data_IF_215608891146
#
_entry.id   IF_215608891146
#
_cell.length_a   1.000
_cell.length_b   1.000
_cell.length_c   1.000
_cell.angle_alpha   90.00
_cell.angle_beta   90.00
_cell.angle_gamma   90.00
#
_symmetry.space_group_name_H-M   'P 1'
#
loop_
_entity.id
_entity.type
_entity.pdbx_description
1 polymer ?
#
# COMPACT_ATOMS: atom_id res chain seq x y z
N UNK A 1 33.64 0.07 -11.00
CA UNK A 1 32.39 -0.30 -11.43
C UNK A 1 31.70 0.31 -11.97
N UNK A 2 30.89 -0.47 -12.82
CA UNK A 2 30.33 -0.07 -14.03
C UNK A 2 29.65 1.17 -14.34
N UNK A 3 30.28 1.86 -15.21
CA UNK A 3 29.84 2.84 -16.20
C UNK A 3 28.55 2.82 -17.51
N UNK A 4 28.72 1.14 -17.74
CA UNK A 4 27.94 0.36 -18.93
C UNK A 4 26.47 0.20 -18.28
N UNK A 5 25.65 0.26 -17.07
CA UNK A 5 24.58 0.21 -16.41
C UNK A 5 23.92 1.42 -16.28
N UNK A 6 24.99 2.36 -15.66
CA UNK A 6 24.51 3.37 -15.60
C UNK A 6 23.85 4.37 -16.40
N UNK A 7 24.02 4.09 -17.81
CA UNK A 7 23.84 4.73 -19.65
C UNK A 7 22.57 3.94 -19.76
N UNK A 8 22.51 2.71 -19.82
CA UNK A 8 21.35 1.44 -19.92
C UNK A 8 20.23 2.26 -19.08
N UNK A 9 20.41 2.52 -18.04
CA UNK A 9 19.49 2.84 -16.78
C UNK A 9 18.67 4.30 -17.23
N UNK A 10 19.65 5.39 -17.61
CA UNK A 10 19.36 6.65 -17.96
C UNK A 10 18.31 6.83 -19.48
N UNK A 11 19.03 5.68 -20.64
CA UNK A 11 18.37 5.58 -22.18
C UNK A 11 16.86 4.78 -21.61
N UNK A 12 16.40 3.28 -20.56
CA UNK A 12 15.64 3.19 -20.29
C UNK A 12 14.69 4.14 -19.84
N UNK A 13 14.97 5.33 -18.30
CA UNK A 13 14.32 5.97 -18.39
C UNK A 13 13.49 7.03 -19.88
N UNK A 14 14.51 7.48 -20.07
CA UNK A 14 13.87 8.66 -21.59
C UNK A 14 12.94 7.43 -22.66
N UNK A 15 13.45 6.28 -22.65
CA UNK A 15 12.80 5.45 -23.50
C UNK A 15 10.96 5.37 -23.04
N UNK A 16 11.24 5.60 -21.40
CA UNK A 16 9.74 5.05 -20.92
C UNK A 16 9.20 6.22 -20.55
N UNK A 17 9.62 7.87 -20.58
CA UNK A 17 8.65 8.70 -20.81
C UNK A 17 8.41 8.80 -22.15
N UNK A 18 8.77 9.03 -22.98
CA UNK A 18 8.46 8.84 -24.82
C UNK A 18 7.46 7.66 -24.90
N UNK A 19 7.09 6.96 -24.45
CA UNK A 19 6.51 5.81 -24.40
C UNK A 19 4.86 6.10 -23.77
N UNK A 20 5.03 6.90 -22.34
CA UNK A 20 4.28 7.48 -21.77
C UNK A 20 3.33 8.68 -22.45
N UNK A 21 4.40 9.86 -23.40
CA UNK A 21 3.92 10.71 -24.22
C UNK A 21 3.09 10.03 -25.33
N UNK A 22 3.53 8.70 -25.93
CA UNK A 22 2.89 8.03 -27.02
C UNK A 22 1.52 7.01 -26.30
N UNK A 23 1.21 7.61 -25.79
CA UNK A 23 -0.28 6.58 -25.06
C UNK A 23 0.16 5.44 -24.72
N UNK A 24 1.95 4.62 -24.77
CA UNK A 24 2.00 3.41 -24.27
C UNK A 24 2.23 3.09 -22.38
N UNK A 25 1.08 2.66 -21.84
CA UNK A 25 2.10 2.88 -20.69
C UNK A 25 1.89 1.08 -20.28
N UNK A 26 1.76 0.53 -20.74
CA UNK A 26 2.68 -1.41 -20.84
C UNK A 26 3.94 -1.03 -21.25
N UNK A 27 4.49 -0.53 -22.49
CA UNK A 27 6.15 -0.25 -22.54
C UNK A 27 6.64 0.69 -21.67
N UNK A 28 5.51 1.82 -21.11
CA UNK A 28 6.39 2.89 -20.33
C UNK A 28 6.82 1.92 -18.75
N UNK A 29 5.69 1.35 -18.19
CA UNK A 29 5.93 0.60 -17.02
C UNK A 29 7.20 -0.67 -16.86
N UNK A 30 7.22 -1.19 -18.14
CA UNK A 30 8.29 -1.84 -18.46
C UNK A 30 9.84 -1.20 -18.45
N UNK A 31 9.78 0.16 -19.16
CA UNK A 31 11.17 0.79 -19.16
C UNK A 31 11.29 1.43 -18.48
N UNK A 32 10.82 2.08 -17.39
CA UNK A 32 11.08 2.70 -15.88
C UNK A 32 11.07 1.70 -14.94
N UNK A 33 10.69 0.69 -14.76
CA UNK A 33 10.56 -0.18 -14.08
C UNK A 33 12.74 -0.59 -14.44
N UNK A 34 12.85 -1.01 -15.40
CA UNK A 34 14.23 -1.19 -15.39
C UNK A 34 15.26 0.00 -15.13
N UNK A 35 14.94 1.19 -15.88
CA UNK A 35 15.27 2.18 -14.96
C UNK A 35 15.61 2.42 -13.38
N UNK A 36 14.71 2.15 -13.04
CA UNK A 36 14.47 2.06 -10.98
C UNK A 36 15.25 0.86 -10.66
N UNK A 37 15.26 -0.09 -11.44
CA UNK A 37 16.38 -1.42 -11.06
C UNK A 37 17.90 -0.95 -11.40
N UNK A 38 18.51 -0.33 -12.28
CA UNK A 38 19.55 -0.14 -12.63
C UNK A 38 19.68 1.25 -11.87
N UNK A 39 19.31 1.87 -10.76
CA UNK A 39 19.23 3.03 -10.31
C UNK A 39 19.92 2.54 -8.83
N UNK A 40 21.35 3.09 -8.92
CA UNK A 40 21.44 2.68 -6.86
C UNK A 40 20.77 3.79 -6.06
N UNK A 41 20.84 3.19 -5.16
CA UNK A 41 19.95 3.75 -4.04
C UNK A 41 20.65 4.77 -3.30
N UNK A 42 21.84 4.86 -3.57
CA UNK A 42 22.89 6.36 -3.33
C UNK A 42 22.52 7.53 -4.13
N UNK A 43 21.84 7.64 -4.96
CA UNK A 43 21.53 8.93 -6.38
C UNK A 43 20.02 9.07 -5.56
N UNK A 44 19.89 9.44 -4.52
CA UNK A 44 18.30 9.18 -3.77
C UNK A 44 17.27 10.29 -4.66
N UNK A 45 17.89 11.62 -5.54
CA UNK A 45 17.03 12.43 -6.11
C UNK A 45 16.37 11.71 -7.44
N UNK A 46 17.72 11.06 -8.25
CA UNK A 46 17.47 10.48 -9.54
C UNK A 46 16.06 9.16 -9.38
N UNK A 47 16.51 8.06 -7.69
CA UNK A 47 15.52 7.22 -7.97
C UNK A 47 14.27 7.58 -7.83
N UNK A 48 14.01 9.05 -6.83
CA UNK A 48 13.09 9.28 -6.41
C UNK A 48 12.20 9.77 -7.84
N UNK A 49 12.48 10.65 -8.89
CA UNK A 49 12.40 11.14 -9.99
C UNK A 49 11.69 9.95 -10.70
N UNK A 50 12.81 8.41 -10.61
CA UNK A 50 12.24 7.57 -11.73
C UNK A 50 11.03 6.47 -11.14
N UNK A 51 10.96 6.67 -9.72
CA UNK A 51 9.91 6.02 -9.26
C UNK A 51 8.60 6.58 -9.10
N UNK A 52 8.31 8.22 -9.44
CA UNK A 52 7.60 9.12 -9.95
C UNK A 52 7.11 8.46 -11.17
N UNK A 53 7.71 8.91 -12.36
CA UNK A 53 7.24 8.70 -13.19
C UNK A 53 6.51 7.08 -13.48
N UNK A 54 7.41 5.98 -12.64
CA UNK A 54 7.00 5.08 -12.69
C UNK A 54 5.84 4.75 -12.21
N UNK A 55 5.65 5.71 -11.23
CA UNK A 55 3.67 5.44 -10.54
C UNK A 55 2.83 6.09 -11.45
N UNK A 56 3.26 7.02 -12.20
CA UNK A 56 1.94 7.40 -13.17
C UNK A 56 2.17 6.79 -14.11
N UNK A 57 2.71 5.93 -14.84
CA UNK A 57 2.74 4.55 -16.11
C UNK A 57 1.81 3.80 -14.96
N UNK A 58 2.38 2.88 -13.48
CA UNK A 58 1.35 2.21 -13.12
C UNK A 58 -0.14 2.76 -13.33
N UNK A 59 -0.38 3.82 -12.87
CA UNK A 59 -1.68 4.39 -12.97
C UNK A 59 -2.29 4.35 -14.17
N UNK A 60 -1.92 4.46 -15.09
CA UNK A 60 -2.55 4.74 -16.17
C UNK A 60 -2.83 3.42 -16.95
N UNK A 61 -2.37 2.24 -16.52
CA UNK A 61 -2.29 0.62 -16.37
C UNK A 61 -3.49 0.09 -15.47
N UNK A 62 -4.37 1.36 -14.62
CA UNK A 62 -4.93 0.98 -13.65
C UNK A 62 -4.69 -0.26 -12.31
N UNK A 63 -3.09 0.31 -12.27
CA UNK A 63 -2.18 -0.62 -11.12
C UNK A 63 -1.61 0.45 -9.81
N UNK A 64 -3.07 0.97 -9.17
CA UNK A 64 -3.34 2.09 -8.49
C UNK A 64 -2.69 1.32 -7.10
N UNK A 65 -2.75 0.51 -6.42
CA UNK A 65 -1.69 0.41 -5.39
C UNK A 65 -0.16 0.45 -5.56
N UNK A 66 -0.27 -0.58 -6.67
CA UNK A 66 1.84 -0.63 -7.11
C UNK A 66 1.81 1.41 -7.03
N UNK A 67 1.22 1.97 -7.73
CA UNK A 67 1.43 3.48 -8.25
C UNK A 67 1.90 4.38 -6.86
N UNK A 68 1.09 3.67 -5.74
CA UNK A 68 0.87 4.30 -4.27
C UNK A 68 2.02 3.64 -4.04
N UNK A 69 2.29 2.72 -3.61
CA UNK A 69 3.72 2.55 -3.31
C UNK A 69 4.81 2.54 -3.76
N UNK A 70 4.80 3.08 -5.44
CA UNK A 70 5.91 3.32 -5.91
C UNK A 70 5.78 5.65 -5.78
N UNK A 71 5.14 5.99 -5.20
CA UNK A 71 5.07 7.33 -5.07
C UNK A 71 5.41 7.09 -3.45
N UNK A 72 5.17 6.35 -2.28
CA UNK A 72 5.62 6.37 -1.22
C UNK A 72 6.91 6.25 -1.14
N UNK A 73 7.68 5.42 -1.85
CA UNK A 73 8.78 5.31 -2.02
C UNK A 73 9.65 6.62 -2.65
N UNK A 74 9.05 7.14 -3.67
CA UNK A 74 9.64 8.45 -4.25
C UNK A 74 9.62 10.02 -3.04
N UNK A 75 8.40 9.81 -2.15
CA UNK A 75 8.46 10.94 -1.59
C UNK A 75 9.49 10.64 -0.21
N UNK A 76 9.75 9.43 0.15
CA UNK A 76 10.65 9.30 1.58
C UNK A 76 12.23 9.34 0.71
N UNK A 77 12.02 9.53 -0.15
CA UNK A 77 13.36 9.91 -0.95
C UNK A 77 14.11 11.31 -1.09
N UNK A 78 12.91 11.81 -1.38
CA UNK A 78 13.09 12.94 -1.86
C UNK A 78 11.15 13.73 -1.01
N UNK A 79 11.35 14.26 0.74
CA UNK A 79 10.32 14.30 1.08
C UNK A 79 9.41 16.33 0.70
N UNK A 80 10.23 17.02 -0.14
CA UNK A 80 10.08 17.92 -0.81
C UNK A 80 9.92 17.90 -2.22
N UNK A 81 9.87 17.29 -2.78
CA UNK A 81 9.30 17.26 -4.42
C UNK A 81 7.96 16.71 -4.90
N UNK A 82 7.68 16.88 -6.30
CA UNK A 82 6.74 16.83 -6.54
C UNK A 82 5.74 15.11 -6.37
N UNK A 83 7.02 14.09 -5.92
CA UNK A 83 6.31 12.89 -5.60
C UNK A 83 5.34 13.22 -3.88
N UNK A 84 5.43 14.18 -3.30
CA UNK A 84 4.70 14.24 -2.25
C UNK A 84 3.38 14.62 -2.62
N UNK A 85 3.10 15.63 -3.44
CA UNK A 85 1.93 16.44 -3.54
C UNK A 85 1.17 14.92 -4.37
N UNK A 86 1.76 14.34 -5.59
CA UNK A 86 0.83 13.17 -5.99
C UNK A 86 0.57 12.36 -5.17
N UNK A 87 1.52 12.02 -3.89
CA UNK A 87 1.13 10.71 -3.06
C UNK A 87 -0.33 11.60 -2.42
N UNK A 88 -0.43 13.17 -2.05
CA UNK A 88 -1.39 13.61 -1.04
C UNK A 88 -2.77 13.40 -1.57
N UNK A 89 -2.52 13.68 -2.89
CA UNK A 89 -3.71 13.63 -3.87
C UNK A 89 -4.16 12.06 -4.24
N UNK A 90 -3.16 11.47 -4.79
CA UNK A 90 -3.81 9.45 -4.86
C UNK A 90 -3.93 8.60 -4.00
N UNK A 91 -3.37 9.42 -2.54
CA UNK A 91 -3.60 8.12 -1.13
C UNK A 91 -4.51 8.56 -0.52
N UNK A 92 -5.30 7.86 0.25
CA UNK A 92 -6.15 8.28 1.01
C UNK A 92 -5.09 8.17 2.19
N UNK A 93 -6.47 8.49 3.87
CA UNK A 93 -5.60 9.15 4.87
C UNK A 93 -5.37 7.30 5.92
N UNK A 94 -5.53 6.27 4.84
CA UNK A 94 -4.95 4.86 5.41
C UNK A 94 -3.62 4.56 4.54
N UNK A 95 -3.48 5.40 3.64
CA UNK A 95 -2.41 4.86 2.74
C UNK A 95 -2.90 4.20 1.37
N UNK A 96 -4.12 4.16 0.81
CA UNK A 96 -4.25 3.37 -0.02
C UNK A 96 -4.89 4.30 -1.15
N UNK A 97 -5.43 3.49 -2.56
CA UNK A 97 -6.06 4.54 -3.74
C UNK A 97 -6.75 4.67 -3.14
N UNK A 98 -7.18 6.59 -2.93
CA UNK A 98 -8.20 7.32 -2.87
C UNK A 98 -9.50 7.04 -3.70
N UNK A 99 -10.02 6.18 -3.15
CA UNK A 99 -11.71 6.47 -3.59
C UNK A 99 -12.50 7.24 -3.95
N UNK A 100 -13.23 7.37 -4.80
CA UNK A 100 -14.47 8.18 -5.17
C UNK A 100 -15.33 9.05 -3.92
N UNK A 101 -15.32 8.68 -2.75
CA UNK A 101 -16.34 9.10 -1.60
C UNK A 101 -14.96 8.50 -0.55
N UNK A 102 -15.43 9.10 0.63
CA UNK A 102 -14.57 8.75 2.38
C UNK A 102 -15.23 7.40 2.68
N UNK A 103 -16.29 7.37 2.43
CA UNK A 103 -16.89 5.78 3.07
C UNK A 103 -16.46 4.56 2.33
N UNK A 104 -16.19 5.10 0.70
CA UNK A 104 -15.16 3.91 0.37
C UNK A 104 -14.05 3.54 0.43
N UNK A 105 -12.92 4.90 0.61
CA UNK A 105 -12.01 4.52 1.40
C UNK A 105 -12.07 3.76 2.63
N UNK A 106 -12.92 4.50 3.70
CA UNK A 106 -13.11 3.49 4.72
C UNK A 106 -13.55 2.15 4.93
N UNK A 107 -14.29 1.30 4.28
CA UNK A 107 -14.67 0.05 3.62
C UNK A 107 -13.79 -0.58 2.55
N UNK A 108 -12.45 0.09 1.95
CA UNK A 108 -11.76 -0.57 1.11
C UNK A 108 -10.82 -1.33 2.61
N UNK A 109 -10.40 -0.23 3.81
CA UNK A 109 -9.30 0.06 4.49
C UNK A 109 -9.70 -1.30 5.29
N UNK A 110 -11.21 -1.23 5.95
CA UNK A 110 -11.72 -2.86 6.44
C UNK A 110 -11.34 -3.60 5.73
N UNK A 111 -12.28 -3.76 4.47
CA UNK A 111 -11.81 -5.10 4.05
C UNK A 111 -10.32 -5.43 3.63
N UNK A 112 -9.59 -4.35 3.34
CA UNK A 112 -8.37 -5.28 3.52
C UNK A 112 -7.18 -5.48 4.79
N UNK A 113 -7.71 -4.97 6.02
CA UNK A 113 -7.52 -5.42 7.12
C UNK A 113 -8.07 -7.02 7.05
N UNK A 114 -9.33 -7.12 7.26
CA UNK A 114 -9.95 -8.36 7.02
C UNK A 114 -9.46 -9.54 6.36
N UNK A 115 -9.35 -9.12 4.90
CA UNK A 115 -9.23 -10.40 4.25
C UNK A 115 -7.42 -10.82 4.52
N UNK A 116 -6.57 -9.61 4.44
CA UNK A 116 -5.19 -9.82 5.33
C UNK A 116 -5.15 -10.91 6.85
N UNK A 117 -6.22 -10.39 7.58
CA UNK A 117 -5.70 -11.46 8.89
C UNK A 117 -6.79 -12.92 8.47
N UNK A 118 -7.33 -12.92 7.36
CA UNK A 118 -8.04 -14.59 7.03
C UNK A 118 -6.90 -14.97 6.69
N UNK A 119 -6.37 -14.40 5.30
CA UNK A 119 -4.79 -15.02 4.81
C UNK A 119 -4.02 -15.44 5.29
N UNK A 120 -3.85 -14.43 6.71
CA UNK A 120 -2.50 -14.72 8.04
C UNK A 120 -2.97 -16.47 8.53
N UNK A 121 -4.53 -16.92 8.82
CA UNK A 121 -4.92 -17.98 9.05
C UNK A 121 -4.86 -19.04 8.25
N UNK A 122 -4.43 -19.13 7.26
CA UNK A 122 -4.77 -20.23 6.09
C UNK A 122 -3.52 -20.46 5.42
N UNK A 123 -3.45 -21.65 4.86
CA UNK A 123 -2.08 -21.51 4.32
C UNK A 123 -1.78 -21.20 3.01
N UNK A 124 -0.13 -21.00 2.87
CA UNK A 124 -0.02 -20.57 1.65
C UNK A 124 -0.44 -18.94 1.21
N UNK A 125 -0.72 -18.47 2.45
CA UNK A 125 -1.18 -16.85 2.89
C UNK A 125 -1.67 -16.30 1.14
N UNK A 126 -2.75 -17.13 0.45
CA UNK A 126 -4.26 -16.96 -0.55
C UNK A 126 -5.16 -17.85 -0.63
N UNK A 127 -5.76 -17.51 -1.50
CA UNK A 127 -7.08 -17.72 -1.44
C UNK A 127 -7.05 -18.87 -2.59
N UNK A 128 -7.42 -20.23 -2.44
CA UNK A 128 -7.49 -21.39 -2.86
C UNK A 128 -8.38 -21.40 -4.19
N UNK A 129 -9.23 -21.47 -4.03
CA UNK A 129 -11.00 -21.21 -4.83
C UNK A 129 -11.50 -19.55 -4.84
N UNK A 130 -12.25 -19.68 -5.96
CA UNK A 130 -13.39 -18.53 -6.15
C UNK A 130 -14.82 -18.72 -4.99
N UNK A 131 -15.35 -19.91 -4.55
CA UNK A 131 -16.00 -19.83 -3.53
C UNK A 131 -15.25 -19.39 -2.11
N UNK A 132 -14.45 -19.44 -1.72
CA UNK A 132 -13.45 -19.03 -0.81
C UNK A 132 -13.51 -17.80 -0.76
N UNK A 133 -12.96 -16.86 -1.53
CA UNK A 133 -13.17 -15.59 -1.89
C UNK A 133 -14.77 -15.21 -2.09
N UNK A 134 -15.49 -15.32 -2.47
CA UNK A 134 -16.82 -14.85 -2.37
C UNK A 134 -17.40 -15.31 -0.59
N UNK A 135 -16.96 -15.97 -0.20
CA UNK A 135 -17.72 -16.70 1.26
C UNK A 135 -17.22 -15.57 1.77
N UNK A 136 -15.80 -15.40 2.11
CA UNK A 136 -14.80 -14.37 3.25
C UNK A 136 -15.60 -13.19 2.91
N UNK A 137 -15.72 -12.64 1.26
CA UNK A 137 -15.88 -11.07 1.01
C UNK A 137 -17.36 -10.91 1.44
N UNK A 138 -18.19 -11.98 1.35
CA UNK A 138 -19.53 -12.14 1.72
C UNK A 138 -19.82 -11.37 3.46
N UNK A 139 -18.84 -12.41 4.18
CA UNK A 139 -18.78 -12.07 5.58
C UNK A 139 -18.52 -10.69 6.36
N UNK A 140 -17.28 -10.36 5.66
CA UNK A 140 -16.59 -8.85 5.31
C UNK A 140 -17.75 -7.92 5.15
N UNK A 141 -18.22 -8.18 4.18
CA UNK A 141 -19.73 -7.40 3.71
C UNK A 141 -20.40 -7.29 4.95
N UNK A 142 -20.62 -7.95 5.87
CA UNK A 142 -21.97 -8.61 6.64
C UNK A 142 -21.18 -7.74 7.68
N UNK A 143 -19.84 -8.22 8.45
CA UNK A 143 -19.75 -7.53 9.52
C UNK A 143 -19.65 -5.90 9.03
N UNK A 144 -19.26 -5.48 7.75
CA UNK A 144 -19.20 -3.83 7.31
C UNK A 144 -20.07 -3.05 7.91
N UNK A 145 -21.38 -3.83 7.62
CA UNK A 145 -22.89 -3.32 7.44
C UNK A 145 -23.29 -3.16 8.90
N UNK A 146 -22.88 -4.09 9.72
CA UNK A 146 -23.55 -4.38 11.40
C UNK A 146 -22.45 -3.26 12.03
N UNK A 147 -21.58 -2.80 11.05
CA UNK A 147 -20.33 -1.79 12.26
C UNK A 147 -21.01 -0.58 11.45
N UNK A 148 -21.55 0.05 10.54
CA UNK A 148 -22.35 0.99 10.08
C UNK A 148 -23.25 1.35 10.42
N UNK A 149 -24.01 0.14 10.90
CA UNK A 149 -25.52 0.39 11.83
C UNK A 149 -24.84 1.24 13.13
N UNK A 150 -24.19 0.82 13.86
CA UNK A 150 -23.52 1.70 14.85
C UNK A 150 -22.92 2.84 14.78
N UNK A 151 -23.44 3.79 15.08
CA UNK A 151 -23.51 5.15 14.76
C UNK A 151 -22.22 5.81 14.94
N UNK A 152 -21.45 5.38 16.05
CA UNK A 152 -20.23 5.63 16.55
C UNK A 152 -19.34 5.37 15.45
N UNK A 153 -18.92 4.76 14.24
CA UNK A 153 -18.01 4.73 13.53
C UNK A 153 -18.10 6.58 12.42
N UNK A 154 -19.28 7.35 12.53
CA UNK A 154 -18.76 8.34 11.74
C UNK A 154 -18.09 9.32 12.41
N UNK A 155 -18.55 9.40 13.61
CA UNK A 155 -17.33 10.55 14.09
C UNK A 155 -16.15 10.17 14.68
N UNK A 156 -15.82 9.15 14.66
CA UNK A 156 -14.47 8.38 14.76
C UNK A 156 -13.43 9.48 13.78
N UNK A 157 -12.26 10.07 14.17
CA UNK A 157 -10.87 10.11 13.07
C UNK A 157 -10.68 8.64 12.46
N UNK A 158 -9.70 8.87 11.47
CA UNK A 158 -8.92 8.02 11.00
C UNK A 158 -8.17 6.75 11.68
N UNK A 159 -7.43 6.92 12.68
CA UNK A 159 -7.02 6.53 13.80
C UNK A 159 -7.88 5.71 14.67
N UNK A 160 -9.25 6.30 14.92
CA UNK A 160 -10.15 5.33 15.87
C UNK A 160 -10.92 5.05 14.72
N UNK A 161 -11.15 4.63 13.73
CA UNK A 161 -11.52 4.10 12.74
C UNK A 161 -10.68 2.90 12.84
N UNK A 162 -9.42 2.89 12.47
CA UNK A 162 -8.32 1.82 12.14
C UNK A 162 -8.37 1.54 13.27
N UNK A 163 -8.39 1.32 14.40
CA UNK A 163 -8.34 0.58 15.90
C UNK A 163 -9.33 -0.10 15.52
N UNK A 164 -10.71 0.56 15.50
CA UNK A 164 -11.98 -0.63 15.50
C UNK A 164 -11.96 -1.14 14.71
N UNK A 165 -11.35 -1.39 13.25
CA UNK A 165 -11.00 -1.95 12.55
C UNK A 165 -9.84 -3.36 12.31
N UNK A 166 -9.15 -2.78 13.55
CA UNK A 166 -8.34 -3.83 13.64
C UNK A 166 -8.99 -4.53 15.17
N UNK A 167 -9.92 -4.21 15.71
CA UNK A 167 -10.27 -4.84 16.98
C UNK A 167 -11.29 -5.53 16.62
N UNK A 168 -12.26 -5.44 15.60
CA UNK A 168 -13.05 -6.51 15.08
C UNK A 168 -13.00 -7.43 15.16
N UNK A 169 -13.38 -8.63 15.29
CA UNK A 169 -12.78 -10.04 14.78
C UNK A 169 -13.94 -10.56 13.96
N UNK A 170 -13.71 -11.13 12.87
CA UNK A 170 -14.88 -11.90 11.99
C UNK A 170 -14.20 -13.39 12.15
N UNK A 171 -14.93 -14.27 12.56
CA UNK A 171 -15.33 -15.78 12.78
C UNK A 171 -15.14 -16.13 11.77
N UNK A 172 -14.49 -16.39 10.73
CA UNK A 172 -14.26 -17.17 9.45
C UNK A 172 -14.83 -18.66 9.75
N UNK A 173 -15.60 -19.75 8.99
CA UNK A 173 -15.39 -21.03 9.12
C UNK A 173 -14.57 -21.52 8.39
N UNK A 174 -14.40 -22.72 9.05
CA UNK A 174 -13.07 -23.61 8.91
C UNK A 174 -12.90 -24.33 7.47
N UNK A 175 -13.11 -22.90 6.67
CA UNK A 175 -13.02 -23.39 4.64
C UNK A 175 -11.59 -24.01 4.63
N UNK A 176 -10.16 -24.34 5.65
CA UNK A 176 -9.19 -25.21 5.32
C UNK A 176 -8.72 -25.47 6.79
N UNK A 177 -7.79 -26.00 6.55
CA UNK A 177 -7.16 -26.62 7.95
C UNK A 177 -6.66 -25.69 8.37
N UNK A 178 -6.69 -24.70 9.75
CA UNK A 178 -5.90 -23.22 9.97
C UNK A 178 -4.60 -23.83 10.45
N UNK A 179 -3.49 -23.61 10.49
CA UNK A 179 -2.32 -23.67 11.35
C UNK A 179 -2.73 -22.87 12.06
N UNK A 180 -3.02 -23.59 14.20
CA UNK A 180 -2.84 -22.64 15.06
C UNK A 180 -1.44 -22.21 14.72
N UNK A 181 -1.52 -21.04 14.89
CA UNK A 181 -0.45 -19.86 14.36
C UNK A 181 -0.81 -18.77 15.96
N UNK A 182 -0.19 -18.88 17.14
CA UNK A 182 -0.34 -17.93 17.71
C UNK A 182 -0.52 -16.55 17.50
N UNK A 183 -1.58 -15.79 17.81
CA UNK A 183 -2.04 -14.41 17.06
C UNK A 183 -1.00 -13.49 17.43
N UNK A 184 0.25 -13.50 17.75
CA UNK A 184 0.65 -12.64 17.95
C UNK A 184 0.67 -10.93 17.72
N UNK A 185 0.18 -10.43 18.23
CA UNK A 185 -0.02 -8.95 17.73
C UNK A 185 1.56 -8.53 17.46
N UNK A 186 1.30 -8.45 16.27
CA UNK A 186 2.97 -7.46 15.92
C UNK A 186 2.39 -5.33 16.34
N UNK A 187 3.53 -5.09 16.83
CA UNK A 187 3.50 -3.89 17.50
C UNK A 187 4.56 -3.55 16.64
N UNK A 188 4.49 -2.21 15.92
CA UNK A 188 5.08 -1.34 15.79
C UNK A 188 6.05 -0.83 16.70
N UNK A 189 7.17 -0.57 16.96
CA UNK A 189 7.57 -0.08 18.23
C UNK A 189 8.74 1.16 17.72
N UNK A 190 8.89 1.86 18.18
CA UNK A 190 10.21 3.26 18.18
C UNK A 190 10.90 2.48 19.05
N UNK A 191 12.30 2.22 18.79
CA UNK A 191 12.98 1.48 19.49
C UNK A 191 13.73 2.66 20.01
N UNK A 192 13.83 3.53 19.34
CA UNK A 192 15.33 5.44 19.71
C UNK A 192 14.09 5.46 21.18
N UNK A 193 12.37 5.86 21.27
CA UNK A 193 11.90 6.20 21.95
C UNK A 193 11.41 5.13 23.29
N UNK A 194 11.53 3.85 22.82
CA UNK A 194 10.85 2.64 23.81
C UNK A 194 9.30 2.54 23.98
N UNK A 195 8.83 3.36 22.61
CA UNK A 195 7.27 3.24 23.17
C UNK A 195 6.98 2.29 21.47
N UNK A 196 5.88 2.15 21.47
CA UNK A 196 4.46 1.29 20.43
C UNK A 196 4.26 2.63 19.47
N UNK A 197 4.35 2.69 18.10
CA UNK A 197 4.30 3.87 17.55
C UNK A 197 2.75 3.73 16.64
N UNK A 198 1.93 5.24 17.39
CA UNK A 198 0.74 4.95 17.09
C UNK A 198 0.40 5.52 15.32
N UNK A 199 -0.75 4.88 14.73
CA UNK A 199 -1.20 5.35 13.55
C UNK A 199 -1.20 6.71 13.06
N UNK A 200 -1.46 8.25 13.76
CA UNK A 200 -0.63 9.40 13.74
C UNK A 200 0.75 9.36 14.01
N UNK A 201 1.39 9.07 14.72
CA UNK A 201 2.69 9.24 14.85
C UNK A 201 3.46 9.63 13.64
N UNK A 202 4.41 10.50 13.40
CA UNK A 202 5.10 10.72 12.71
C UNK A 202 6.26 9.41 12.12
N UNK A 203 6.22 9.03 10.88
CA UNK A 203 6.69 8.03 10.76
C UNK A 203 8.64 7.85 10.57
N UNK A 204 9.03 7.50 11.49
CA UNK A 204 10.64 7.35 11.66
C UNK A 204 11.10 6.64 10.61
N UNK A 205 11.01 6.97 9.03
CA UNK A 205 11.43 6.76 7.94
C UNK A 205 11.77 7.99 7.38
N UNK A 206 11.66 9.25 7.82
CA UNK A 206 11.45 10.32 7.29
C UNK A 206 10.76 10.99 6.79
N UNK A 207 9.76 10.46 5.85
CA UNK A 207 8.84 11.00 4.99
C UNK A 207 8.16 12.07 5.70
N UNK A 208 8.33 12.29 6.74
CA UNK A 208 7.14 13.71 7.62
C UNK A 208 5.75 13.17 7.48
N UNK A 209 4.96 12.23 6.90
CA UNK A 209 3.96 11.69 6.99
C UNK A 209 3.46 10.54 8.45
N UNK A 210 2.03 10.37 8.62
CA UNK A 210 2.02 9.85 9.47
C UNK A 210 2.13 8.56 9.28
N UNK A 211 2.31 7.80 10.31
CA UNK A 211 2.61 6.19 10.20
C UNK A 211 1.91 5.64 9.44
N UNK A 212 0.56 5.38 9.77
CA UNK A 212 -0.90 5.04 8.87
C UNK A 212 -0.67 5.50 7.20
N UNK A 213 -0.14 6.64 7.14
CA UNK A 213 0.02 6.86 5.75
C UNK A 213 1.33 6.35 4.98
N UNK A 214 2.06 5.50 5.43
CA UNK A 214 3.78 5.52 5.44
C UNK A 214 3.84 3.91 5.04
N UNK A 215 4.99 3.80 6.54
CA UNK A 215 4.78 2.18 6.77
C UNK A 215 4.65 1.53 7.20
N UNK A 216 3.26 1.88 7.52
CA UNK A 216 2.37 1.90 8.42
C UNK A 216 1.25 1.43 7.87
N UNK A 217 0.92 1.86 6.31
CA UNK A 217 -0.46 1.79 5.76
C UNK A 217 -0.90 0.54 5.22
N UNK A 218 -2.18 0.67 5.21
CA UNK A 218 -3.21 -0.50 4.84
C UNK A 218 -2.32 -0.91 3.42
N UNK A 219 -2.67 -2.25 3.43
CA UNK A 219 -1.94 -2.90 1.75
C UNK A 219 -3.05 -3.14 1.77
N UNK A 220 -3.24 -3.06 -0.28
CA UNK A 220 -4.38 -4.30 -0.87
C UNK A 220 -4.24 -5.77 -0.51
N UNK A 221 -4.63 -6.54 -0.24
CA UNK A 221 -4.79 -7.86 -0.52
C UNK A 221 -3.54 -8.48 -0.64
N UNK A 222 -3.31 -8.20 -2.15
CA UNK A 222 -2.99 -8.83 -3.85
C UNK A 222 -1.21 -8.08 -3.11
N UNK A 223 -0.84 -6.60 -2.60
CA UNK A 223 0.05 -6.18 -2.33
C UNK A 223 1.27 -7.15 -1.38
N UNK A 224 1.88 -8.06 -2.44
CA UNK A 224 3.05 -8.53 -1.49
C UNK A 224 3.91 -8.08 -0.90
N UNK A 225 4.27 -8.62 0.26
CA UNK A 225 5.57 -7.63 1.39
C UNK A 225 6.69 -7.49 0.87
N UNK A 226 7.29 -8.61 -0.34
CA UNK A 226 8.48 -8.62 -1.41
C UNK A 226 7.91 -9.08 -2.64
N UNK A 227 8.68 -7.93 -3.67
CA UNK A 227 8.74 -7.28 -4.91
C UNK A 227 9.80 -6.99 -5.39
#
# INVERSE_FOLDING_TARGET
MNNGTRDKSAIAYSIGKRALAAHDPAMAVRMLRTAVDGCPASRRAVLARRLYWLSIALRRLGKDGLAVKALSSAQRLSPRGPAREAYRHFANDYGMPRASCPEHDDYRAFCSIQVRRYLERVPDHRFSHQAEIDTVLTMIADAWLRLQDSSINQQLTCEGKLRTFRDLVIDFPALRTSTRIHQGRTIAADFFQGRAIRPDDRCACGSGLPYRMCCGRTRLPYETEHG
#
